data_IF_437641866924
#
_entry.id   IF_437641866924
#
_cell.length_a   1.000
_cell.length_b   1.000
_cell.length_c   1.000
_cell.angle_alpha   90.00
_cell.angle_beta   90.00
_cell.angle_gamma   90.00
#
_symmetry.space_group_name_H-M   'P 1'
#
loop_
_entity.id
_entity.type
_entity.pdbx_description
1 polymer ?
#
# COMPACT_ATOMS: atom_id res chain seq x y z
N UNK A 1 2.13 -1.82 3.61
CA UNK A 1 1.12 -1.71 3.62
C UNK A 1 0.78 -2.93 2.90
N UNK A 2 -0.12 -4.01 3.73
CA UNK A 2 -0.22 -5.61 3.66
C UNK A 2 -1.62 -5.23 2.46
N UNK A 3 -2.43 -4.81 2.50
CA UNK A 3 -4.07 -4.44 1.72
C UNK A 3 -3.62 -3.71 0.06
N UNK A 4 -2.46 -2.92 0.56
CA UNK A 4 -2.40 -2.32 -0.79
C UNK A 4 -1.68 -3.61 -2.01
N UNK A 5 -0.81 -3.96 -1.04
CA UNK A 5 0.15 -5.52 -2.04
C UNK A 5 -1.70 -6.36 -2.20
N UNK A 6 -2.18 -6.58 -1.19
CA UNK A 6 -3.67 -7.79 -1.65
C UNK A 6 -4.06 -7.19 -3.15
N UNK A 7 -4.19 -5.47 -2.93
CA UNK A 7 -5.14 -4.79 -4.26
C UNK A 7 -4.39 -5.35 -5.53
N UNK A 8 -3.21 -4.92 -5.33
CA UNK A 8 -2.26 -5.03 -6.68
C UNK A 8 -1.72 -6.53 -7.08
N UNK A 9 -2.30 -7.49 -6.26
CA UNK A 9 -2.04 -9.02 -6.86
C UNK A 9 -3.31 -8.91 -7.69
N UNK A 10 -3.95 -9.15 -6.83
CA UNK A 10 -5.79 -9.40 -7.67
C UNK A 10 -5.80 -8.19 -9.11
N UNK A 11 -5.05 -7.27 -9.17
CA UNK A 11 -5.12 -6.47 -10.29
C UNK A 11 -6.50 -5.49 -10.14
N UNK A 12 -6.83 -5.10 -8.98
CA UNK A 12 -7.98 -4.30 -8.53
C UNK A 12 -7.50 -2.95 -8.27
N UNK A 13 -5.98 -2.65 -8.49
CA UNK A 13 -5.25 -1.26 -8.83
C UNK A 13 -4.14 -1.01 -9.22
N UNK A 14 -3.47 -0.36 -9.88
CA UNK A 14 -2.52 -0.52 -10.86
C UNK A 14 -1.92 0.67 -10.30
N UNK A 15 -0.49 1.56 -11.23
CA UNK A 15 0.26 2.41 -10.86
C UNK A 15 -0.64 4.16 -11.46
N UNK A 16 -1.61 3.75 -12.08
CA UNK A 16 -2.83 4.91 -12.81
C UNK A 16 -3.67 4.78 -11.31
N UNK A 17 -3.84 4.27 -10.55
CA UNK A 17 -5.26 4.27 -9.34
C UNK A 17 -4.38 5.36 -8.59
N UNK A 18 -5.27 6.55 -8.68
CA UNK A 18 -4.58 7.27 -7.18
C UNK A 18 -4.86 6.99 -5.55
N UNK A 19 -4.05 7.37 -5.39
CA UNK A 19 -3.42 7.17 -3.87
C UNK A 19 -4.41 8.57 -2.92
N UNK A 20 -4.85 8.78 -2.11
CA UNK A 20 -5.06 9.51 -1.22
C UNK A 20 -5.33 9.31 -0.13
N UNK A 21 -5.00 10.13 1.31
CA UNK A 21 -5.18 10.21 2.34
C UNK A 21 -5.53 11.26 3.13
N UNK A 22 -6.29 11.69 4.27
CA UNK A 22 -6.19 12.23 5.16
C UNK A 22 -5.74 12.43 6.62
N UNK A 23 -5.48 13.46 6.84
CA UNK A 23 -4.30 13.62 8.21
C UNK A 23 -4.23 14.86 8.77
N UNK A 24 -4.12 15.46 10.05
CA UNK A 24 -4.23 16.78 10.71
C UNK A 24 -2.42 17.12 10.17
N UNK A 25 -3.28 18.58 9.90
CA UNK A 25 -1.82 19.74 9.60
C UNK A 25 -0.31 19.54 10.40
N UNK A 26 -0.44 18.82 11.61
CA UNK A 26 0.45 18.59 12.29
C UNK A 26 1.33 17.47 11.82
N UNK A 27 0.99 16.38 11.45
CA UNK A 27 1.67 15.36 10.65
C UNK A 27 2.30 15.69 9.66
N UNK A 28 1.98 16.38 9.00
CA UNK A 28 3.17 16.91 7.49
C UNK A 28 4.22 17.41 8.12
N UNK A 29 5.30 16.52 8.45
CA UNK A 29 6.43 17.18 8.47
C UNK A 29 7.40 16.95 7.26
N UNK A 30 8.90 18.05 7.01
CA UNK A 30 9.48 17.55 5.87
C UNK A 30 9.99 16.50 5.91
N UNK A 31 10.02 15.35 7.04
CA UNK A 31 10.71 14.03 6.65
C UNK A 31 10.35 12.93 7.60
N UNK A 32 10.45 11.47 7.10
CA UNK A 32 9.81 10.56 7.91
C UNK A 32 10.90 9.08 7.25
N UNK A 33 11.26 8.76 7.97
CA UNK A 33 12.00 7.20 7.98
C UNK A 33 10.82 6.58 6.97
N UNK A 34 11.47 6.05 5.56
CA UNK A 34 10.89 5.14 5.19
C UNK A 34 11.36 3.65 5.05
N UNK A 35 10.64 2.70 4.55
CA UNK A 35 10.50 1.25 4.16
C UNK A 35 10.05 0.88 3.13
N UNK A 36 10.83 -0.25 2.92
CA UNK A 36 10.51 -0.94 1.46
C UNK A 36 9.14 -1.26 1.07
N UNK A 37 8.28 -1.28 2.32
CA UNK A 37 6.82 -1.94 1.87
C UNK A 37 5.55 -0.53 2.41
N UNK A 38 6.54 0.41 2.18
CA UNK A 38 5.81 1.80 2.63
C UNK A 38 4.92 1.97 1.06
N UNK A 39 3.73 2.62 0.92
CA UNK A 39 3.05 2.93 -0.19
C UNK A 39 3.17 4.44 -0.08
N UNK A 40 3.99 5.25 -1.03
CA UNK A 40 3.76 6.57 -1.27
C UNK A 40 2.21 7.01 -1.83
N UNK A 41 1.89 7.91 -1.30
CA UNK A 41 0.06 8.51 -1.26
C UNK A 41 0.75 9.89 -2.49
N UNK A 42 -0.24 9.98 -3.96
CA UNK A 42 -0.44 11.04 -4.47
C UNK A 42 -1.04 12.18 -3.73
N UNK A 43 -2.03 12.34 -3.08
CA UNK A 43 -2.84 13.28 -2.17
C UNK A 43 -2.25 13.07 -0.66
N UNK A 44 -2.05 14.31 -0.21
CA UNK A 44 -2.70 13.89 1.45
C UNK A 44 -3.72 15.53 1.37
N UNK A 45 -4.41 15.06 2.10
CA UNK A 45 -5.44 15.95 2.19
C UNK A 45 -5.65 16.98 4.36
N UNK A 46 -5.35 17.57 4.65
CA UNK A 46 -5.00 18.28 5.79
C UNK A 46 -6.67 19.25 5.88
N UNK A 47 -7.11 19.56 7.45
CA UNK A 47 -8.21 20.49 7.18
C UNK A 47 -7.86 22.26 7.00
N UNK A 48 -6.80 22.48 6.32
CA UNK A 48 -6.18 23.58 5.85
C UNK A 48 -5.96 23.76 4.36
N UNK A 49 -5.48 22.13 3.73
CA UNK A 49 -5.15 22.21 2.16
C UNK A 49 -5.05 20.66 1.85
N UNK A 50 -4.69 20.89 0.37
CA UNK A 50 -4.86 20.24 -0.30
C UNK A 50 -2.93 19.87 -0.92
N UNK A 51 -2.62 19.16 -0.59
CA UNK A 51 -0.93 18.52 -1.01
C UNK A 51 -0.55 17.43 -1.85
N UNK A 52 -0.32 17.69 -3.38
CA UNK A 52 0.09 16.84 -4.12
C UNK A 52 1.45 16.22 -4.22
N UNK A 53 1.97 14.93 -4.23
CA UNK A 53 3.25 14.81 -3.75
C UNK A 53 4.07 14.42 -5.14
N UNK A 54 4.72 14.51 -5.23
CA UNK A 54 5.34 13.51 -6.46
C UNK A 54 5.72 12.32 -6.72
N UNK A 55 5.33 11.41 -7.60
CA UNK A 55 5.24 10.30 -8.09
C UNK A 55 6.24 9.53 -7.23
N UNK A 56 6.55 8.70 -6.52
CA UNK A 56 7.76 7.92 -5.99
C UNK A 56 7.20 6.18 -6.41
N UNK A 57 8.19 4.81 -6.43
CA UNK A 57 7.74 3.67 -6.80
C UNK A 57 6.90 3.33 -5.85
N UNK A 58 6.19 2.30 -6.20
CA UNK A 58 5.48 1.82 -4.93
C UNK A 58 5.34 -0.01 -4.90
N UNK A 59 5.24 -0.75 -4.00
CA UNK A 59 5.47 -2.01 -3.91
C UNK A 59 4.52 -2.66 -5.45
N UNK A 60 4.80 -3.86 -5.75
CA UNK A 60 4.22 -3.88 -7.13
C UNK A 60 3.14 -5.19 -6.68
N UNK A 61 3.74 -5.75 -5.37
CA UNK A 61 2.69 -6.45 -5.19
C UNK A 61 2.94 -6.93 -3.50
N UNK A 62 2.56 -7.83 -3.09
CA UNK A 62 2.78 -8.45 -1.61
C UNK A 62 4.43 -8.76 -1.66
N UNK A 63 5.07 -8.24 -0.19
CA UNK A 63 6.32 -8.32 -0.40
C UNK A 63 6.65 -9.72 0.12
N UNK A 64 6.33 -10.86 -0.20
CA UNK A 64 6.50 -12.32 0.71
C UNK A 64 7.35 -12.53 1.78
N UNK A 65 8.25 -11.66 1.42
CA UNK A 65 10.09 -11.76 2.36
C UNK A 65 9.39 -10.99 4.11
N UNK A 66 8.60 -10.28 3.76
CA UNK A 66 7.90 -9.53 4.87
C UNK A 66 6.56 -9.84 6.09
N UNK A 67 6.43 -11.15 4.93
CA UNK A 67 4.62 -12.20 5.37
C UNK A 67 5.09 -13.54 6.31
N UNK A 68 5.07 -12.85 7.79
CA UNK A 68 5.50 -14.12 8.49
C UNK A 68 4.04 -14.97 8.70
N UNK A 69 4.44 -16.41 8.85
CA UNK A 69 3.52 -17.46 8.85
C UNK A 69 2.10 -17.37 9.75
N UNK A 70 2.28 -16.64 10.86
CA UNK A 70 1.18 -15.93 11.51
C UNK A 70 -0.23 -15.12 10.79
N UNK A 71 1.00 -14.19 10.23
CA UNK A 71 -0.26 -13.47 9.11
C UNK A 71 -0.87 -14.39 8.45
N UNK A 72 -0.04 -15.33 7.51
CA UNK A 72 -1.21 -16.10 6.34
C UNK A 72 -1.97 -17.14 6.90
N UNK A 73 -1.82 -17.33 8.67
CA UNK A 73 -2.82 -18.17 9.32
C UNK A 73 -4.20 -17.11 9.65
N UNK A 74 -3.73 -15.96 9.99
CA UNK A 74 -5.20 -14.87 10.31
C UNK A 74 -5.16 -14.42 9.00
N UNK A 75 -4.83 -14.44 7.77
CA UNK A 75 -5.41 -13.52 6.39
C UNK A 75 -5.58 -14.27 5.79
N UNK A 76 -7.05 -15.39 5.18
CA UNK A 76 -7.12 -16.01 4.06
C UNK A 76 -6.88 -15.94 2.98
N UNK A 77 -7.03 -14.62 2.87
CA UNK A 77 -6.37 -14.58 1.21
C UNK A 77 -4.90 -14.17 0.47
N UNK A 78 -4.00 -13.86 2.51
CA UNK A 78 -3.04 -14.10 2.00
C UNK A 78 -2.53 -15.24 1.84
N UNK A 79 -3.02 -16.54 2.26
CA UNK A 79 -3.31 -18.00 2.47
C UNK A 79 -2.83 -18.24 0.99
N UNK A 80 -4.39 -17.87 0.33
CA UNK A 80 -5.15 -18.05 -0.91
C UNK A 80 -4.02 -17.83 -2.29
N UNK A 81 -3.39 -16.59 -2.32
CA UNK A 81 -2.75 -15.78 -3.27
C UNK A 81 -1.28 -16.61 -3.06
N UNK A 82 -0.96 -16.70 -1.73
CA UNK A 82 0.49 -17.37 -1.77
C UNK A 82 0.51 -19.09 -2.79
N UNK A 83 -0.75 -19.38 -2.45
CA UNK A 83 -0.72 -20.86 -2.83
C UNK A 83 -1.58 -20.96 -4.36
N UNK A 84 -1.49 -19.84 -5.01
CA UNK A 84 -1.62 -19.86 -6.22
C UNK A 84 -3.15 -19.33 -6.72
N UNK A 85 -4.18 -19.70 -5.70
CA UNK A 85 -5.39 -20.35 -5.80
C UNK A 85 -5.96 -18.91 -6.72
N UNK A 86 -5.49 -17.85 -5.80
CA UNK A 86 -6.30 -16.53 -6.76
C UNK A 86 -5.17 -15.83 -7.44
N UNK A 87 -5.12 -15.39 -8.69
CA UNK A 87 -4.48 -15.64 -9.75
C UNK A 87 -5.34 -14.03 -10.30
N UNK A 88 -4.28 -13.03 -10.64
CA UNK A 88 -4.46 -12.17 -11.24
C UNK A 88 -4.50 -12.35 -12.87
N UNK A 89 -6.19 -11.90 -13.08
CA UNK A 89 -6.09 -12.11 -15.15
C UNK A 89 -4.77 -11.05 -15.67
#
# INVERSE_FOLDING_TARGET
DIEYGILREVGAISDKTPLATTVHDLQVVPKIPSQENDVPVDIIVTPSRVIRCPKRPRPQGVIWSMVPKEMTEAIPVLRELRGGNISSK
#
